data_IF_210085292355
#
_entry.id   IF_210085292355
#
_cell.length_a   1.000
_cell.length_b   1.000
_cell.length_c   1.000
_cell.angle_alpha   90.00
_cell.angle_beta   90.00
_cell.angle_gamma   90.00
#
_symmetry.space_group_name_H-M   'P 1'
#
loop_
_entity.id
_entity.type
_entity.pdbx_description
1 polymer ?
#
# COMPACT_ATOMS: atom_id res chain seq x y z
N UNK A 1 -4.06 -24.91 11.67
CA UNK A 1 -4.05 -25.15 9.93
C UNK A 1 -2.47 -25.23 9.18
N UNK A 2 -1.91 -24.16 9.11
CA UNK A 2 -0.81 -23.84 8.37
C UNK A 2 0.19 -24.77 8.98
N UNK A 3 0.62 -24.39 10.06
CA UNK A 3 1.43 -25.41 10.61
C UNK A 3 0.99 -26.74 11.00
N UNK A 4 0.01 -26.89 10.76
CA UNK A 4 -0.44 -28.65 10.38
C UNK A 4 -0.39 -28.94 8.71
N UNK A 5 -0.92 -28.17 8.11
CA UNK A 5 -0.58 -28.40 6.78
C UNK A 5 0.90 -28.41 6.51
N UNK A 6 2.00 -27.99 6.99
CA UNK A 6 3.53 -27.60 6.49
C UNK A 6 3.87 -29.16 7.69
N UNK A 7 3.16 -29.44 8.88
CA UNK A 7 3.80 -30.68 9.22
C UNK A 7 3.32 -31.74 8.75
N UNK A 8 2.21 -31.92 8.33
CA UNK A 8 1.47 -32.70 7.64
C UNK A 8 2.46 -33.20 5.97
N UNK A 9 2.73 -31.71 4.95
CA UNK A 9 3.41 -32.19 4.01
C UNK A 9 4.79 -32.67 4.44
N UNK A 10 5.51 -32.33 5.40
CA UNK A 10 6.45 -32.86 6.51
C UNK A 10 7.28 -33.92 6.69
N UNK A 11 5.52 -34.49 7.52
CA UNK A 11 5.71 -36.16 7.41
C UNK A 11 5.88 -36.88 6.21
N UNK A 12 5.15 -36.19 4.80
CA UNK A 12 5.60 -37.13 3.97
C UNK A 12 6.34 -36.93 3.15
N UNK A 13 7.53 -35.66 3.57
CA UNK A 13 8.86 -35.46 2.77
C UNK A 13 9.77 -36.59 3.79
N UNK A 14 9.57 -36.76 4.98
CA UNK A 14 10.51 -37.82 5.44
C UNK A 14 10.15 -39.21 5.53
N UNK A 15 8.53 -39.57 5.37
CA UNK A 15 8.62 -40.81 4.60
C UNK A 15 9.02 -41.00 3.28
N UNK A 16 8.97 -40.13 2.02
CA UNK A 16 9.04 -40.24 1.19
C UNK A 16 10.89 -40.45 1.09
N UNK A 17 12.10 -40.12 2.28
CA UNK A 17 12.83 -40.22 1.91
C UNK A 17 13.70 -41.06 2.69
N UNK A 18 12.66 -41.67 3.68
CA UNK A 18 13.10 -43.46 4.66
C UNK A 18 12.41 -43.93 3.41
N UNK A 19 11.45 -44.54 2.91
CA UNK A 19 11.07 -45.14 1.97
C UNK A 19 12.14 -45.50 0.73
N UNK A 20 12.49 -44.28 0.09
CA UNK A 20 13.54 -44.40 -0.96
C UNK A 20 15.46 -44.59 -0.87
N UNK A 21 15.31 -43.72 0.74
CA UNK A 21 16.90 -44.03 0.95
C UNK A 21 17.46 -45.25 0.57
N UNK A 22 16.91 -46.49 0.29
CA UNK A 22 17.45 -47.44 -0.59
C UNK A 22 17.83 -47.29 -1.83
N UNK A 23 17.03 -46.65 -2.20
CA UNK A 23 16.72 -46.36 -3.99
C UNK A 23 17.23 -45.50 -4.18
N UNK A 24 18.18 -44.29 -3.38
CA UNK A 24 19.24 -43.18 -3.61
C UNK A 24 20.31 -43.84 -3.77
N UNK A 25 21.06 -43.47 -5.01
CA UNK A 25 22.48 -43.01 -5.77
C UNK A 25 23.20 -43.15 -4.31
N UNK A 26 24.41 -44.33 -4.31
CA UNK A 26 25.56 -44.45 -3.14
C UNK A 26 26.10 -42.90 -2.35
N UNK A 27 26.13 -41.86 -3.79
CA UNK A 27 26.51 -40.87 -3.71
C UNK A 27 26.00 -39.76 -2.94
N UNK A 28 24.61 -39.73 -2.59
CA UNK A 28 23.49 -38.95 -2.51
C UNK A 28 23.03 -39.68 -0.98
N UNK A 29 23.04 -40.21 -0.60
CA UNK A 29 22.61 -41.32 0.72
C UNK A 29 23.59 -40.48 2.10
N UNK A 30 24.65 -40.04 1.94
CA UNK A 30 25.64 -39.38 2.71
C UNK A 30 24.33 -38.05 3.11
N UNK A 31 23.86 -37.37 2.37
CA UNK A 31 23.47 -35.72 2.03
C UNK A 31 21.99 -36.04 2.87
N UNK A 32 21.27 -37.17 2.03
CA UNK A 32 19.79 -37.61 2.54
C UNK A 32 19.79 -38.08 3.99
N UNK A 33 20.69 -38.29 4.39
CA UNK A 33 21.03 -38.81 5.91
C UNK A 33 21.13 -37.75 6.77
N UNK A 34 22.12 -37.03 6.38
CA UNK A 34 22.10 -35.67 7.25
C UNK A 34 20.97 -34.68 7.06
N UNK A 35 20.29 -34.46 6.43
CA UNK A 35 18.64 -33.90 5.62
C UNK A 35 17.96 -34.43 6.76
N UNK A 36 17.80 -35.75 6.71
CA UNK A 36 17.00 -36.78 7.69
C UNK A 36 17.25 -36.29 9.13
N UNK A 37 18.47 -36.04 9.57
CA UNK A 37 19.09 -36.16 11.09
C UNK A 37 18.49 -34.65 11.00
N UNK A 38 18.84 -33.81 10.45
CA UNK A 38 18.29 -32.22 10.39
C UNK A 38 16.88 -31.96 11.00
N UNK A 39 15.85 -32.78 9.92
CA UNK A 39 14.72 -32.81 9.91
C UNK A 39 14.29 -33.31 11.02
N UNK A 40 14.42 -34.27 11.62
CA UNK A 40 14.74 -34.69 13.31
C UNK A 40 15.12 -34.30 14.44
N UNK A 41 15.81 -32.83 14.02
CA UNK A 41 16.18 -32.06 15.38
C UNK A 41 15.04 -31.04 15.98
N UNK A 42 15.39 -31.17 17.22
CA UNK A 42 14.44 -30.27 18.26
C UNK A 42 14.41 -29.16 17.79
N UNK A 43 15.41 -28.91 17.22
CA UNK A 43 16.44 -27.36 16.85
C UNK A 43 15.64 -26.99 16.07
N UNK A 44 15.54 -27.74 14.72
CA UNK A 44 14.81 -27.55 13.35
C UNK A 44 13.31 -27.18 13.54
N UNK A 45 12.70 -27.88 14.63
CA UNK A 45 10.97 -27.71 14.74
C UNK A 45 11.09 -26.27 15.22
N UNK A 46 11.92 -25.85 16.53
CA UNK A 46 11.82 -24.58 16.79
C UNK A 46 12.05 -23.33 15.85
N UNK A 47 12.77 -23.32 15.08
CA UNK A 47 13.08 -22.52 14.21
C UNK A 47 11.69 -22.42 13.26
N UNK A 48 10.90 -23.61 12.70
CA UNK A 48 9.63 -23.70 11.87
C UNK A 48 8.56 -22.81 12.68
N UNK A 49 8.54 -23.12 13.90
CA UNK A 49 7.33 -22.14 14.98
C UNK A 49 8.13 -20.89 15.01
N UNK A 50 9.12 -20.09 15.24
CA UNK A 50 9.71 -19.07 14.75
C UNK A 50 9.22 -18.05 13.84
N UNK A 51 9.53 -18.66 12.78
CA UNK A 51 9.17 -18.65 11.63
C UNK A 51 7.66 -18.30 11.32
N UNK A 52 6.86 -18.88 11.69
CA UNK A 52 5.85 -19.29 11.91
C UNK A 52 5.17 -17.65 12.71
N UNK A 53 5.25 -17.48 13.39
CA UNK A 53 5.02 -16.16 14.43
C UNK A 53 5.63 -15.14 13.54
N UNK A 54 6.84 -14.52 12.47
CA UNK A 54 6.98 -13.92 11.95
C UNK A 54 6.25 -13.83 10.81
N UNK A 55 6.26 -14.79 10.51
CA UNK A 55 4.90 -14.68 9.42
C UNK A 55 3.11 -14.67 9.77
N UNK A 56 3.15 -14.56 10.79
CA UNK A 56 1.83 -14.25 11.59
C UNK A 56 1.49 -12.75 11.74
N UNK A 57 2.56 -11.98 12.26
CA UNK A 57 2.78 -10.63 11.98
C UNK A 57 2.95 -9.85 10.92
N UNK A 58 3.76 -10.73 9.84
CA UNK A 58 3.63 -10.19 8.21
C UNK A 58 2.20 -9.74 7.83
N UNK A 59 1.35 -11.28 8.13
CA UNK A 59 0.42 -11.59 7.90
C UNK A 59 -0.76 -10.08 8.18
N UNK A 60 -0.89 -10.23 9.90
CA UNK A 60 -1.15 -9.23 10.30
C UNK A 60 -1.08 -7.81 9.55
N UNK A 61 0.62 -7.19 9.78
CA UNK A 61 0.66 -6.27 8.50
C UNK A 61 -0.25 -5.80 7.28
N UNK A 62 -0.28 -7.15 6.44
CA UNK A 62 -0.66 -7.20 5.32
C UNK A 62 -2.00 -7.10 5.42
N UNK A 63 -2.80 -7.35 6.31
CA UNK A 63 -4.22 -7.17 6.51
C UNK A 63 -4.90 -5.98 6.90
N UNK A 64 -3.87 -5.35 7.87
CA UNK A 64 -4.05 -3.70 7.86
C UNK A 64 -4.28 -2.50 7.00
N UNK A 65 -2.71 -3.30 6.39
CA UNK A 65 -2.40 -2.44 5.00
C UNK A 65 -3.72 -2.41 3.83
N UNK A 66 -3.80 -3.70 3.21
CA UNK A 66 -4.07 -4.02 2.68
C UNK A 66 -5.69 -4.60 2.26
N UNK A 67 -6.78 -4.01 3.34
CA UNK A 67 -8.23 -4.49 3.77
C UNK A 67 -8.87 -3.58 3.33
N UNK A 68 -10.46 -3.67 3.74
CA UNK A 68 -11.19 -2.75 3.04
C UNK A 68 -10.90 -1.38 2.96
N UNK A 69 -10.44 -1.24 4.14
CA UNK A 69 -10.12 1.10 4.03
C UNK A 69 -8.59 1.53 3.57
N UNK A 70 -8.41 1.43 2.23
CA UNK A 70 -6.93 1.96 1.87
C UNK A 70 -6.26 3.05 3.18
N UNK A 71 -5.67 2.53 3.53
CA UNK A 71 -5.07 3.40 4.62
C UNK A 71 -4.16 4.71 3.98
N UNK A 72 -3.76 5.55 4.95
CA UNK A 72 -2.94 6.89 4.28
C UNK A 72 -2.07 6.18 4.47
N UNK A 73 -1.17 7.10 3.84
CA UNK A 73 0.64 6.77 3.58
C UNK A 73 0.88 6.79 4.85
N UNK A 74 0.70 7.46 5.91
CA UNK A 74 1.70 7.40 7.41
C UNK A 74 0.80 6.50 8.31
N UNK A 75 -0.43 5.80 7.74
CA UNK A 75 -0.64 4.72 8.68
C UNK A 75 -0.11 3.36 8.30
N UNK A 76 0.66 3.50 6.96
CA UNK A 76 1.16 2.34 6.53
C UNK A 76 2.59 2.49 6.92
N UNK A 77 3.53 3.20 7.22
CA UNK A 77 4.87 3.72 7.67
C UNK A 77 4.51 3.41 9.41
N UNK A 78 3.69 3.82 10.24
CA UNK A 78 3.11 3.79 11.74
C UNK A 78 3.50 2.08 11.62
N UNK A 79 2.33 1.77 10.94
CA UNK A 79 2.31 -0.33 10.54
C UNK A 79 3.70 -1.11 10.34
N UNK A 80 4.32 -0.89 9.54
CA UNK A 80 5.62 -1.06 9.36
C UNK A 80 6.48 -0.81 10.87
N UNK A 81 6.76 0.21 11.53
CA UNK A 81 7.70 0.08 11.96
C UNK A 81 7.10 -0.43 13.46
N UNK A 82 5.85 -0.37 13.71
CA UNK A 82 5.03 -1.12 14.69
C UNK A 82 5.22 -2.69 14.24
N UNK A 83 5.14 -3.46 13.25
CA UNK A 83 5.46 -4.75 12.33
C UNK A 83 6.85 -5.28 12.84
N UNK A 84 7.54 -4.40 12.68
CA UNK A 84 9.33 -4.29 12.72
C UNK A 84 9.31 -4.49 14.40
N UNK A 85 9.20 -3.73 15.08
CA UNK A 85 9.45 -3.76 16.51
C UNK A 85 9.22 -5.13 16.96
N UNK A 86 7.49 -5.64 16.55
CA UNK A 86 6.81 -6.96 17.28
C UNK A 86 7.83 -7.66 16.73
N UNK A 87 8.34 -7.81 15.52
CA UNK A 87 9.49 -8.55 14.93
C UNK A 87 10.51 -8.98 15.93
N UNK A 88 11.01 -7.73 15.83
CA UNK A 88 12.14 -7.77 17.22
C UNK A 88 11.80 -8.17 18.57
N UNK A 89 10.68 -8.23 18.90
CA UNK A 89 10.12 -8.32 20.79
C UNK A 89 10.33 -10.10 20.64
N UNK A 90 10.22 -10.82 19.12
CA UNK A 90 9.27 -12.18 18.89
C UNK A 90 10.68 -13.17 20.16
N UNK A 91 11.78 -12.70 19.98
CA UNK A 91 12.74 -13.42 20.77
C UNK A 91 12.41 -14.03 22.16
N UNK A 92 11.05 -13.92 22.78
CA UNK A 92 10.91 -14.90 24.16
C UNK A 92 10.52 -16.05 23.75
N UNK A 93 11.14 -17.43 24.29
CA UNK A 93 10.28 -18.64 24.02
C UNK A 93 9.30 -18.00 24.81
N UNK A 94 8.27 -18.36 23.94
CA UNK A 94 6.93 -17.69 24.29
C UNK A 94 6.04 -19.23 25.08
N UNK A 95 4.75 -19.26 25.55
CA UNK A 95 4.23 -20.34 26.00
C UNK A 95 3.47 -20.76 24.87
N UNK A 96 4.16 -20.60 23.32
CA UNK A 96 3.72 -21.37 22.49
C UNK A 96 4.91 -22.48 22.05
N UNK A 97 5.90 -22.60 22.01
CA UNK A 97 6.92 -23.33 21.81
C UNK A 97 6.97 -24.40 23.04
N UNK A 98 6.96 -23.70 24.20
CA UNK A 98 7.18 -25.19 25.49
C UNK A 98 6.18 -26.41 25.13
N UNK A 99 4.70 -26.20 24.25
CA UNK A 99 3.96 -27.31 24.80
C UNK A 99 4.34 -27.70 23.57
N UNK A 100 5.12 -27.28 22.68
CA UNK A 100 5.50 -28.11 21.27
C UNK A 100 6.53 -28.65 21.53
N UNK A 101 7.43 -28.48 22.66
CA UNK A 101 8.80 -29.20 22.79
C UNK A 101 8.41 -30.05 23.85
N UNK A 102 7.32 -30.41 24.57
CA UNK A 102 6.69 -30.95 25.68
C UNK A 102 6.03 -32.26 24.98
N UNK A 103 5.09 -31.75 23.69
CA UNK A 103 4.54 -32.86 22.67
C UNK A 103 5.85 -33.99 22.09
N UNK A 104 6.88 -33.25 21.81
CA UNK A 104 7.56 -33.63 20.96
C UNK A 104 8.72 -34.38 22.04
N UNK A 105 8.75 -34.59 23.50
CA UNK A 105 9.23 -35.15 24.37
C UNK A 105 8.08 -36.42 24.55
N UNK A 106 6.56 -36.28 24.77
CA UNK A 106 6.25 -37.16 25.23
C UNK A 106 5.57 -38.39 24.52
N UNK A 107 5.79 -37.93 23.36
CA UNK A 107 5.94 -38.82 22.08
C UNK A 107 4.28 -39.54 21.90
N UNK A 108 3.65 -38.48 22.14
CA UNK A 108 1.89 -38.34 22.16
C UNK A 108 1.43 -37.61 20.98
N UNK A 109 0.70 -37.80 20.39
CA UNK A 109 0.11 -36.87 19.37
C UNK A 109 0.94 -37.31 17.28
N UNK A 110 1.11 -35.56 17.21
CA UNK A 110 1.66 -35.48 15.70
C UNK A 110 2.87 -36.17 15.36
N UNK A 111 3.80 -36.71 16.13
CA UNK A 111 5.03 -37.09 16.45
C UNK A 111 5.38 -38.68 16.59
N UNK A 112 4.19 -39.31 17.03
CA UNK A 112 4.27 -40.67 17.05
C UNK A 112 4.96 -41.79 15.90
N UNK A 113 5.95 -42.10 16.48
CA UNK A 113 7.03 -43.43 15.84
C UNK A 113 8.13 -42.25 15.19
N UNK A 114 8.47 -41.05 15.38
CA UNK A 114 9.78 -40.31 14.77
C UNK A 114 10.19 -40.28 15.89
N UNK A 115 11.78 -40.63 15.77
CA UNK A 115 12.81 -40.83 16.97
C UNK A 115 13.59 -39.36 16.39
N UNK A 116 13.13 -38.07 17.67
CA UNK A 116 13.83 -36.58 17.33
C UNK A 116 14.78 -36.63 18.44
N UNK A 117 16.06 -36.35 17.94
CA UNK A 117 16.82 -35.93 19.45
C UNK A 117 16.50 -34.53 20.35
N UNK A 118 17.03 -35.14 21.43
CA UNK A 118 16.66 -34.18 22.24
C UNK A 118 17.87 -33.02 22.66
N UNK A 119 18.73 -32.77 21.71
CA UNK A 119 19.78 -31.96 21.91
C UNK A 119 19.27 -30.05 22.06
N UNK A 120 18.52 -30.14 21.99
CA UNK A 120 17.75 -28.59 22.18
C UNK A 120 18.54 -28.15 22.99
N UNK A 121 19.58 -26.82 22.95
CA UNK A 121 20.51 -25.80 23.49
C UNK A 121 19.55 -24.81 23.50
N UNK A 122 18.59 -24.44 24.66
CA UNK A 122 17.84 -23.00 24.69
C UNK A 122 18.75 -22.19 24.51
N UNK A 123 19.93 -22.34 25.11
CA UNK A 123 20.83 -20.60 24.98
C UNK A 123 21.08 -20.48 23.56
N UNK A 124 21.39 -21.60 22.85
CA UNK A 124 22.23 -21.67 21.81
C UNK A 124 20.63 -21.17 20.67
N UNK A 125 19.72 -21.80 20.94
CA UNK A 125 18.85 -21.63 20.17
C UNK A 125 18.27 -19.72 20.10
N UNK A 126 17.86 -19.22 21.75
CA UNK A 126 17.99 -18.04 21.84
C UNK A 126 18.55 -16.64 21.11
N UNK A 127 19.83 -17.38 21.08
CA UNK A 127 20.85 -15.80 20.06
C UNK A 127 20.70 -16.37 18.59
N UNK A 128 20.57 -17.24 18.36
CA UNK A 128 20.26 -17.66 16.70
C UNK A 128 18.99 -16.60 16.58
N UNK A 129 17.90 -17.24 17.28
CA UNK A 129 16.35 -16.89 17.04
C UNK A 129 16.50 -14.90 16.94
N UNK A 130 17.49 -14.78 18.06
CA UNK A 130 17.62 -13.09 18.03
C UNK A 130 17.81 -12.83 16.33
N UNK A 131 18.73 -13.18 16.00
CA UNK A 131 19.76 -12.73 15.22
C UNK A 131 18.62 -13.00 13.59
N UNK A 132 17.71 -14.24 13.87
CA UNK A 132 16.82 -14.04 12.51
C UNK A 132 16.10 -13.03 12.90
N UNK A 133 15.28 -12.73 13.97
CA UNK A 133 14.14 -11.66 14.07
C UNK A 133 14.69 -10.29 13.80
N UNK A 134 15.83 -10.03 14.30
CA UNK A 134 16.66 -9.08 14.41
C UNK A 134 16.75 -8.25 12.54
N UNK A 135 17.39 -9.81 12.06
CA UNK A 135 17.45 -9.39 10.39
C UNK A 135 16.16 -8.87 9.63
N UNK A 136 15.27 -9.74 10.39
CA UNK A 136 13.71 -9.61 9.74
C UNK A 136 13.00 -8.21 10.24
N UNK A 137 13.42 -7.78 11.37
CA UNK A 137 12.93 -6.21 11.50
C UNK A 137 13.60 -5.50 10.92
N UNK A 138 14.80 -5.68 10.35
CA UNK A 138 15.93 -4.35 9.97
C UNK A 138 15.39 -4.45 8.52
N UNK A 139 14.82 -5.32 7.98
CA UNK A 139 14.50 -5.23 6.32
C UNK A 139 13.41 -4.69 6.43
N UNK A 140 12.41 -4.88 7.55
CA UNK A 140 11.05 -4.47 7.28
C UNK A 140 11.08 -2.67 7.70
N UNK A 141 12.19 -2.58 8.60
CA UNK A 141 12.32 -1.08 9.00
C UNK A 141 12.79 -0.18 7.63
N UNK A 142 13.91 -0.96 7.08
CA UNK A 142 14.66 -0.21 5.94
C UNK A 142 13.37 -0.04 4.48
N UNK A 143 12.48 -1.26 4.86
CA UNK A 143 11.14 -0.10 3.76
C UNK A 143 10.58 0.81 4.41
N UNK A 144 10.26 0.81 5.70
CA UNK A 144 10.07 2.12 6.46
C UNK A 144 10.78 3.48 5.85
N UNK A 145 12.16 3.25 6.24
CA UNK A 145 13.03 4.33 6.03
C UNK A 145 13.71 5.06 4.74
N UNK A 146 13.30 3.71 3.66
CA UNK A 146 13.00 4.26 2.12
C UNK A 146 11.90 5.07 2.10
N UNK A 147 11.13 5.28 2.35
CA UNK A 147 9.91 6.20 2.34
C UNK A 147 10.57 8.00 3.42
N UNK A 148 9.94 8.84 2.62
CA UNK A 148 10.09 10.01 3.04
C UNK A 148 9.67 10.35 4.07
N UNK A 149 10.64 10.63 5.14
CA UNK A 149 10.19 11.29 6.84
C UNK A 149 8.88 12.31 6.54
N UNK A 150 8.73 13.03 5.84
CA UNK A 150 7.82 13.89 5.25
C UNK A 150 6.20 13.73 5.61
N UNK A 151 5.92 12.41 5.54
CA UNK A 151 5.19 11.40 4.75
C UNK A 151 4.61 11.23 6.12
N UNK A 152 5.22 11.00 7.38
CA UNK A 152 4.50 10.94 8.58
C UNK A 152 3.97 12.29 9.09
N UNK A 153 4.39 13.35 8.62
CA UNK A 153 4.13 14.88 8.76
C UNK A 153 2.04 14.92 8.82
N UNK A 154 2.02 13.95 7.56
CA UNK A 154 0.23 13.90 7.03
C UNK A 154 -0.70 13.20 8.21
N UNK A 155 0.26 12.83 9.37
CA UNK A 155 -0.63 12.01 10.59
C UNK A 155 -1.48 13.18 11.34
N UNK A 156 -1.14 14.40 11.00
CA UNK A 156 -1.44 15.91 11.54
C UNK A 156 -2.68 16.05 11.30
N UNK A 157 -3.10 15.75 10.18
CA UNK A 157 -4.31 15.70 9.36
C UNK A 157 -5.39 14.97 9.97
N UNK A 158 -5.22 13.90 10.24
CA UNK A 158 -6.19 12.77 10.97
C UNK A 158 -6.70 13.10 12.29
N UNK A 159 -7.68 13.44 12.17
CA UNK A 159 -8.52 13.52 13.37
C UNK A 159 -8.48 12.47 14.57
N UNK A 160 -8.57 11.17 14.57
CA UNK A 160 -7.94 9.65 15.30
C UNK A 160 -6.64 10.00 15.89
N UNK A 161 -5.61 10.94 15.46
CA UNK A 161 -4.85 11.74 16.35
C UNK A 161 -4.56 12.64 17.44
N UNK A 162 -5.59 13.35 17.37
CA UNK A 162 -5.63 14.63 18.33
C UNK A 162 -6.34 14.51 19.54
N UNK A 163 -5.35 14.71 20.18
CA UNK A 163 -5.74 14.62 21.73
C UNK A 163 -7.35 15.21 22.21
N UNK A 164 -7.56 14.29 22.81
CA UNK A 164 -9.34 14.50 23.28
C UNK A 164 -9.37 15.04 24.67
N UNK A 165 -7.89 14.62 25.94
CA UNK A 165 -8.35 15.07 26.59
C UNK A 165 -7.94 16.90 27.12
N UNK A 166 -7.50 17.50 26.60
CA UNK A 166 -7.34 19.15 26.87
C UNK A 166 -7.68 20.17 25.37
N UNK A 167 -8.60 21.19 25.76
CA UNK A 167 -8.70 21.74 24.65
C UNK A 167 -7.43 22.70 24.47
N UNK A 168 -6.83 23.17 25.19
CA UNK A 168 -5.22 23.97 25.09
C UNK A 168 -4.31 23.00 24.66
N UNK A 169 -4.41 21.43 24.75
CA UNK A 169 -3.16 20.57 23.73
C UNK A 169 -3.61 20.66 22.62
N UNK A 170 -5.23 20.69 22.28
CA UNK A 170 -6.09 20.59 21.23
C UNK A 170 -5.56 21.73 19.95
N UNK A 171 -5.91 22.78 20.58
CA UNK A 171 -5.29 24.14 19.92
C UNK A 171 -3.71 24.06 19.55
N UNK A 172 -3.10 23.68 20.05
CA UNK A 172 -1.62 23.98 20.12
C UNK A 172 -1.13 22.62 19.29
N UNK A 173 -2.07 21.37 19.37
CA UNK A 173 -1.10 20.36 18.15
C UNK A 173 -1.41 20.60 16.93
N UNK A 174 -0.45 19.95 16.24
CA UNK A 174 0.00 20.05 15.01
C UNK A 174 0.45 21.54 14.02
N UNK A 175 0.52 22.25 14.95
CA UNK A 175 1.08 24.23 14.19
C UNK A 175 2.37 23.61 14.05
N UNK A 176 3.42 23.28 14.58
CA UNK A 176 4.96 23.34 14.02
C UNK A 176 4.85 22.16 13.34
N UNK A 177 4.02 21.13 12.66
CA UNK A 177 4.20 20.07 11.61
C UNK A 177 3.44 20.82 10.28
N UNK A 178 2.52 21.80 10.89
CA UNK A 178 1.65 22.31 9.67
C UNK A 178 3.33 23.42 9.08
N UNK A 179 3.68 23.91 9.87
CA UNK A 179 4.17 24.68 9.45
C UNK A 179 5.64 24.23 8.77
N UNK A 180 5.79 23.39 8.96
CA UNK A 180 7.12 22.06 8.48
C UNK A 180 6.52 22.09 6.99
N UNK A 181 5.61 21.29 7.09
CA UNK A 181 4.65 20.85 5.82
C UNK A 181 4.37 21.75 4.66
N UNK A 182 4.08 23.22 5.02
CA UNK A 182 3.98 24.13 4.30
C UNK A 182 5.14 24.62 3.90
N UNK A 183 6.17 24.71 4.42
CA UNK A 183 7.95 24.87 3.75
C UNK A 183 7.94 24.04 3.01
N UNK A 184 8.15 22.94 3.07
CA UNK A 184 8.02 21.86 2.28
C UNK A 184 7.15 21.42 0.68
N UNK A 185 6.06 22.25 0.78
CA UNK A 185 5.10 21.85 0.05
C UNK A 185 4.96 23.08 -1.01
N UNK A 186 5.95 24.41 -0.17
CA UNK A 186 5.22 25.46 -1.07
C UNK A 186 4.78 26.05 -2.20
N UNK A 187 5.35 24.98 -3.42
CA UNK A 187 5.38 25.14 -4.57
C UNK A 187 4.03 24.53 -4.70
N UNK A 188 3.50 23.94 -4.00
CA UNK A 188 1.82 23.46 -4.39
C UNK A 188 1.18 24.11 -3.74
N UNK A 189 1.22 24.79 -3.13
CA UNK A 189 0.23 25.70 -2.78
C UNK A 189 -0.29 26.99 -3.30
N UNK A 190 -1.40 27.70 -3.57
CA UNK A 190 -1.97 28.63 -3.96
C UNK A 190 -0.97 29.95 -3.71
N UNK A 191 -0.94 30.70 -5.02
CA UNK A 191 -0.09 31.80 -4.87
C UNK A 191 -0.80 32.57 -4.01
N UNK A 192 -2.11 32.62 -3.85
CA UNK A 192 -2.96 33.78 -3.20
C UNK A 192 -3.47 33.20 -1.60
N UNK A 193 -2.71 33.04 -0.97
CA UNK A 193 -3.50 32.55 0.79
C UNK A 193 -4.26 34.02 0.84
N UNK A 194 -5.57 33.12 1.12
CA UNK A 194 -6.63 34.06 1.76
C UNK A 194 -6.39 34.16 3.56
N UNK A 195 -5.65 33.43 3.82
CA UNK A 195 -5.14 33.38 5.08
C UNK A 195 -3.76 32.74 5.78
N UNK A 196 -3.32 33.27 6.91
CA UNK A 196 -2.44 32.53 7.57
C UNK A 196 -2.64 31.01 7.90
N UNK A 197 -1.68 30.31 7.37
CA UNK A 197 -1.66 29.06 7.61
C UNK A 197 -2.41 27.87 8.72
N UNK A 198 -1.69 28.71 9.72
CA UNK A 198 -1.93 28.43 11.07
C UNK A 198 -3.67 29.32 11.63
N UNK A 199 -3.53 30.26 10.87
CA UNK A 199 -5.25 30.56 11.03
C UNK A 199 -6.15 29.41 10.68
N UNK A 200 -5.50 29.15 9.07
CA UNK A 200 -6.34 28.01 8.49
C UNK A 200 -6.98 26.82 9.77
N UNK A 201 -5.64 26.10 9.82
CA UNK A 201 -5.37 25.27 10.44
C UNK A 201 -5.76 25.17 11.33
N UNK A 202 -6.07 25.90 12.39
CA UNK A 202 -6.75 26.22 13.87
C UNK A 202 -8.61 26.38 13.36
N UNK A 203 -9.14 26.99 12.76
CA UNK A 203 -10.80 26.65 12.07
C UNK A 203 -10.67 25.29 11.65
N UNK A 204 -10.29 25.17 10.83
CA UNK A 204 -10.07 23.72 10.27
C UNK A 204 -10.26 22.83 11.40
N UNK A 205 -9.33 22.27 12.08
CA UNK A 205 -9.67 21.35 13.49
C UNK A 205 -10.81 21.54 14.11
N UNK A 206 -11.19 23.03 14.33
CA UNK A 206 -12.52 22.89 15.04
C UNK A 206 -13.57 23.05 14.35
N UNK A 207 -13.91 22.88 12.56
CA UNK A 207 -14.78 22.31 12.25
C UNK A 207 -14.92 21.29 12.16
N UNK A 208 -13.92 20.47 11.72
CA UNK A 208 -13.72 19.26 11.71
C UNK A 208 -14.57 18.62 13.25
N UNK A 209 -13.69 18.68 14.24
CA UNK A 209 -14.32 18.25 15.42
C UNK A 209 -15.77 18.90 15.64
N UNK A 210 -15.87 19.85 15.40
CA UNK A 210 -17.64 20.56 16.12
C UNK A 210 -18.38 20.26 14.68
N UNK A 211 -18.30 20.23 13.32
CA UNK A 211 -19.35 20.10 12.75
C UNK A 211 -19.48 18.92 12.07
N UNK A 212 -18.27 18.34 11.64
CA UNK A 212 -18.61 16.66 10.82
C UNK A 212 -18.89 15.39 11.74
N UNK A 213 -19.19 14.82 11.07
CA UNK A 213 -20.02 13.17 11.64
C UNK A 213 -18.95 12.71 12.00
N UNK A 214 -19.31 12.05 13.42
CA UNK A 214 -18.12 11.28 13.84
C UNK A 214 -17.85 10.12 12.79
N UNK A 215 -18.94 9.32 12.14
CA UNK A 215 -18.38 8.30 11.16
C UNK A 215 -17.23 8.93 10.13
N UNK A 216 -17.47 10.39 9.70
CA UNK A 216 -16.49 10.70 8.72
C UNK A 216 -15.38 10.80 9.31
N UNK A 217 -15.40 11.24 10.49
CA UNK A 217 -13.90 11.27 11.20
C UNK A 217 -13.27 10.10 11.37
N UNK A 218 -13.76 9.01 11.38
CA UNK A 218 -12.58 7.06 11.34
C UNK A 218 -12.41 7.10 10.26
N UNK A 219 -12.57 7.60 8.97
CA UNK A 219 -12.12 7.43 7.67
C UNK A 219 -11.53 8.64 7.24
N UNK A 220 -10.37 8.48 7.48
CA UNK A 220 -9.21 9.39 7.00
C UNK A 220 -9.51 9.67 5.24
N UNK A 221 -9.94 9.00 4.37
CA UNK A 221 -9.92 9.04 2.68
C UNK A 221 -11.43 9.65 2.76
N UNK A 222 -12.30 9.28 3.14
CA UNK A 222 -13.55 9.54 2.87
C UNK A 222 -13.47 11.32 3.61
N UNK A 223 -12.85 11.16 4.64
CA UNK A 223 -12.73 12.87 5.30
C UNK A 223 -12.44 13.75 4.69
N UNK A 224 -11.10 13.25 3.89
CA UNK A 224 -10.16 14.11 2.48
C UNK A 224 -10.64 14.57 1.56
N UNK A 225 -11.50 13.78 0.92
CA UNK A 225 -12.35 13.68 -0.04
C UNK A 225 -13.98 14.66 -0.10
N UNK A 226 -14.61 14.55 1.21
CA UNK A 226 -15.37 15.60 1.79
C UNK A 226 -14.62 17.00 1.67
N UNK A 227 -13.88 17.26 2.41
CA UNK A 227 -13.42 18.31 2.83
C UNK A 227 -12.65 19.37 1.70
N UNK A 228 -12.25 18.57 0.50
CA UNK A 228 -11.43 18.80 -0.78
C UNK A 228 -12.72 19.10 -1.78
N UNK A 229 -13.86 18.55 -1.91
CA UNK A 229 -14.95 18.70 -2.48
C UNK A 229 -15.66 20.00 -2.13
N UNK A 230 -16.16 20.00 -0.69
CA UNK A 230 -16.92 21.12 -0.50
C UNK A 230 -16.11 22.47 0.41
N UNK A 231 -15.41 22.00 1.00
CA UNK A 231 -14.37 23.59 1.19
C UNK A 231 -13.01 24.05 0.98
N UNK A 232 -12.46 23.69 -0.29
CA UNK A 232 -11.57 23.81 -0.83
C UNK A 232 -11.24 25.82 -1.08
N UNK A 233 -12.35 26.11 -1.07
CA UNK A 233 -12.66 27.71 -1.03
C UNK A 233 -12.31 28.41 0.51
N UNK A 234 -12.70 27.63 1.21
CA UNK A 234 -12.34 28.31 2.58
C UNK A 234 -10.74 27.53 3.21
N UNK A 235 -11.13 26.32 3.44
CA UNK A 235 -9.19 25.80 3.57
C UNK A 235 -8.52 25.48 2.47
N UNK A 236 -7.90 26.45 1.70
CA UNK A 236 -7.26 25.91 0.15
C UNK A 236 -6.12 25.06 0.99
N UNK A 237 -5.53 25.66 1.54
CA UNK A 237 -4.20 25.46 2.10
C UNK A 237 -3.88 23.71 2.24
N UNK A 238 -5.22 23.82 3.49
CA UNK A 238 -5.02 22.33 4.53
C UNK A 238 -5.58 21.14 3.22
N UNK A 239 -6.89 21.60 2.40
CA UNK A 239 -7.29 20.85 1.35
C UNK A 239 -5.92 20.16 0.53
N UNK A 240 -5.08 21.08 0.03
CA UNK A 240 -3.58 20.94 -0.86
C UNK A 240 -3.10 19.77 -0.33
N UNK A 241 -3.07 19.58 1.44
CA UNK A 241 -2.31 18.73 2.26
C UNK A 241 -3.01 17.52 2.27
N UNK A 242 -4.60 17.34 2.19
CA UNK A 242 -5.20 16.16 2.66
C UNK A 242 -5.43 15.33 1.75
N UNK A 243 -5.26 16.55 -0.16
CA UNK A 243 -5.12 15.64 -1.15
C UNK A 243 -3.96 14.98 -1.47
N UNK A 244 -2.48 15.97 -0.71
CA UNK A 244 -1.63 15.22 -0.73
C UNK A 244 -1.37 13.57 -0.52
N UNK A 245 -1.68 13.36 0.93
CA UNK A 245 -1.62 12.35 1.40
C UNK A 245 -2.73 11.08 1.38
N UNK A 246 -3.84 11.79 0.49
CA UNK A 246 -4.97 10.53 -0.04
C UNK A 246 -4.67 10.13 -1.15
N UNK A 247 -3.73 10.89 -2.10
CA UNK A 247 -3.00 10.55 -3.22
C UNK A 247 -1.59 9.52 -3.10
N UNK A 248 -0.70 10.19 -2.25
CA UNK A 248 0.06 9.11 -2.08
C UNK A 248 -0.12 7.81 -0.88
N UNK A 249 -1.36 7.55 -0.55
CA UNK A 249 -2.17 6.36 -0.02
C UNK A 249 -0.89 5.00 -0.91
N UNK A 250 -0.70 4.34 -0.39
CA UNK A 250 -0.36 3.09 -0.90
C UNK A 250 -0.88 2.24 -1.39
N UNK A 251 -2.11 2.10 -1.10
CA UNK A 251 -3.29 1.27 -1.56
C UNK A 251 -4.37 1.52 -1.85
N UNK A 252 -3.98 1.84 -3.65
CA UNK A 252 -5.48 2.16 -4.34
C UNK A 252 -6.27 0.60 -4.92
N UNK A 253 -7.27 0.71 -4.27
CA UNK A 253 -8.24 0.55 -4.82
C UNK A 253 -8.25 -0.36 -6.62
N UNK A 254 -8.19 1.17 -6.83
CA UNK A 254 -8.19 0.91 -8.52
C UNK A 254 -7.15 0.54 -8.92
N UNK A 255 -5.96 1.08 -8.36
CA UNK A 255 -4.69 0.14 -8.80
C UNK A 255 -4.47 -1.60 -8.83
N UNK A 256 -4.73 -1.88 -7.50
CA UNK A 256 -4.86 -3.55 -7.16
C UNK A 256 -5.76 -4.06 -8.03
N UNK A 257 -6.73 -3.88 -8.73
CA UNK A 257 -7.82 -4.19 -9.50
C UNK A 257 -7.07 -4.31 -10.75
N UNK A 258 -7.27 -3.12 -10.94
CA UNK A 258 -6.22 -3.30 -12.40
C UNK A 258 -5.04 -4.33 -12.78
N UNK A 259 -4.14 -4.01 -11.14
CA UNK A 259 -3.12 -5.54 -11.40
C UNK A 259 -3.65 -6.99 -11.43
N UNK A 260 -4.77 -6.83 -10.40
CA UNK A 260 -5.71 -8.51 -10.56
C UNK A 260 -6.39 -8.42 -11.86
N UNK A 261 -6.51 -7.41 -12.56
CA UNK A 261 -7.34 -7.73 -14.02
C UNK A 261 -5.65 -8.36 -15.32
N UNK A 262 -4.82 -7.58 -14.84
CA UNK A 262 -3.86 -7.83 -16.05
C UNK A 262 -3.27 -8.85 -15.95
N UNK A 263 -3.14 -9.66 -14.39
CA UNK A 263 -2.64 -11.01 -14.09
C UNK A 263 -3.17 -12.01 -15.23
N UNK A 264 -4.37 -12.14 -14.97
CA UNK A 264 -5.54 -13.06 -16.39
C UNK A 264 -4.70 -12.77 -17.72
N UNK A 265 -4.61 -11.15 -17.87
CA UNK A 265 -3.72 -10.96 -18.95
C UNK A 265 -2.61 -11.68 -19.45
N UNK A 266 -1.85 -11.63 -18.98
CA UNK A 266 -0.05 -12.05 -18.54
C UNK A 266 -0.06 -13.53 -18.54
N UNK A 267 -0.72 -14.06 -17.64
CA UNK A 267 -0.86 -16.19 -17.02
C UNK A 267 -1.17 -16.56 -18.61
N UNK A 268 -1.88 -15.82 -19.48
CA UNK A 268 -2.47 -16.36 -20.66
C UNK A 268 -1.57 -16.47 -21.93
N UNK A 269 -1.03 -17.72 -22.09
CA UNK A 269 0.18 -17.91 -22.98
C UNK A 269 -0.45 -17.56 -24.82
N UNK A 270 -1.74 -17.38 -24.67
CA UNK A 270 -2.32 -16.75 -25.82
C UNK A 270 -3.00 -15.74 -26.05
N UNK A 271 -2.51 -14.67 -25.14
CA UNK A 271 -3.04 -13.35 -25.17
C UNK A 271 -1.77 -12.62 -24.38
N UNK A 272 -0.61 -12.83 -24.64
CA UNK A 272 1.16 -12.46 -24.09
C UNK A 272 0.73 -10.97 -25.08
N UNK A 273 0.61 -9.96 -24.25
CA UNK A 273 1.20 -8.52 -24.60
C UNK A 273 2.41 -8.02 -24.28
N UNK A 274 3.16 -7.21 -24.72
CA UNK A 274 4.29 -6.99 -24.60
C UNK A 274 3.86 -6.05 -23.39
N UNK A 275 5.19 -5.71 -22.76
CA UNK A 275 5.19 -4.90 -21.49
C UNK A 275 4.69 -3.45 -21.63
N UNK A 276 4.83 -2.95 -22.32
CA UNK A 276 4.25 -1.64 -22.88
C UNK A 276 2.88 -1.92 -23.28
N UNK A 277 2.36 -2.79 -24.13
CA UNK A 277 1.01 -2.88 -24.61
C UNK A 277 -0.03 -2.82 -22.97
N UNK A 278 0.68 -3.94 -22.42
CA UNK A 278 -0.05 -4.14 -20.50
C UNK A 278 0.02 -2.57 -19.96
N UNK A 279 0.88 -2.08 -19.63
CA UNK A 279 1.30 -0.25 -19.32
C UNK A 279 -0.12 0.32 -19.94
N UNK A 280 0.20 0.27 -21.35
CA UNK A 280 -0.80 1.23 -21.75
C UNK A 280 -2.38 1.13 -21.31
N UNK A 281 -2.60 -0.41 -21.35
CA UNK A 281 -4.10 -0.70 -21.39
C UNK A 281 -4.29 -0.28 -19.54
N UNK A 282 -3.31 -0.72 -18.83
CA UNK A 282 -3.18 -0.40 -17.65
C UNK A 282 -3.39 1.36 -17.19
N UNK A 283 -3.03 1.99 -17.86
CA UNK A 283 -3.31 3.44 -17.93
C UNK A 283 -4.38 3.77 -18.30
N UNK A 284 -4.84 3.09 -19.31
CA UNK A 284 -6.63 3.28 -19.99
C UNK A 284 -7.69 2.83 -19.03
N UNK A 285 -7.39 2.02 -17.97
CA UNK A 285 -8.33 1.09 -17.47
C UNK A 285 -8.14 1.75 -16.54
N UNK A 286 -7.20 2.28 -15.94
CA UNK A 286 -6.89 3.52 -14.42
C UNK A 286 -7.25 4.95 -14.53
N UNK A 287 -6.82 5.26 -15.39
CA UNK A 287 -7.42 6.72 -16.10
C UNK A 287 -8.82 6.83 -17.24
N UNK A 288 -8.40 6.32 -17.66
CA UNK A 288 -10.09 6.33 -19.30
C UNK A 288 -11.70 5.88 -18.00
N UNK A 289 -12.27 7.23 -18.95
CA UNK A 289 -13.50 7.02 -18.72
C UNK A 289 -13.92 5.70 -18.65
N UNK A 290 -14.79 5.17 -17.58
CA UNK A 290 -16.02 3.78 -17.58
C UNK A 290 -16.56 3.56 -18.82
N UNK A 291 -16.65 2.40 -19.48
CA UNK A 291 -17.13 1.93 -20.83
C UNK A 291 -18.68 2.60 -20.97
N UNK A 292 -19.12 2.85 -20.27
CA UNK A 292 -20.35 3.72 -19.98
C UNK A 292 -20.31 5.18 -20.11
N UNK A 293 -19.52 5.67 -20.19
CA UNK A 293 -19.38 7.00 -20.49
C UNK A 293 -18.14 7.31 -21.25
N UNK A 294 -17.66 6.43 -21.54
CA UNK A 294 -16.54 6.38 -23.32
C UNK A 294 -17.09 7.23 -24.35
N UNK A 295 -16.54 7.88 -24.95
CA UNK A 295 -16.87 8.44 -25.97
C UNK A 295 -15.82 8.31 -26.90
N UNK A 296 -16.17 7.23 -27.96
CA UNK A 296 -15.38 7.09 -29.09
C UNK A 296 -14.86 8.42 -29.90
N UNK A 297 -15.61 9.29 -30.26
CA UNK A 297 -15.62 10.01 -31.47
C UNK A 297 -14.17 10.84 -31.66
N UNK A 298 -13.96 11.10 -30.62
CA UNK A 298 -12.14 12.06 -30.36
C UNK A 298 -11.09 11.14 -31.02
N UNK A 299 -11.25 10.03 -30.27
CA UNK A 299 -10.61 9.06 -30.99
C UNK A 299 -10.84 8.38 -32.16
N UNK A 300 -11.93 8.26 -32.67
CA UNK A 300 -12.07 8.04 -34.17
C UNK A 300 -11.61 9.43 -35.04
N UNK A 301 -11.35 10.50 -34.52
CA UNK A 301 -10.97 11.36 -35.55
C UNK A 301 -9.77 11.32 -35.41
N UNK A 302 -9.13 11.38 -34.16
CA UNK A 302 -7.92 11.03 -34.20
C UNK A 302 -6.92 10.59 -35.23
N UNK A 303 -7.75 8.92 -35.13
CA UNK A 303 -7.56 7.68 -36.07
C UNK A 303 -7.45 7.96 -37.05
N UNK A 304 -8.69 8.67 -37.75
CA UNK A 304 -8.64 9.24 -39.35
C UNK A 304 -7.70 10.21 -40.20
N UNK A 305 -7.29 11.18 -38.86
CA UNK A 305 -6.47 12.57 -39.05
C UNK A 305 -4.73 11.00 -39.21
N UNK A 306 -4.07 10.41 -38.19
CA UNK A 306 -3.11 10.06 -38.13
C UNK A 306 -3.27 8.74 -39.11
N UNK A 307 -4.15 8.11 -39.67
CA UNK A 307 -3.88 7.13 -40.71
C UNK A 307 -4.05 7.73 -41.85
N UNK A 308 -2.91 7.95 -42.55
CA UNK A 308 -2.29 8.46 -43.51
C UNK A 308 -2.33 6.79 -43.98
N UNK A 309 -4.30 6.64 -44.86
CA UNK A 309 -4.26 5.77 -46.04
C UNK A 309 -3.03 5.82 -46.92
N UNK A 310 -2.44 4.84 -46.67
CA UNK A 310 -0.92 4.15 -47.18
C UNK A 310 -1.53 4.87 -49.20
N UNK A 311 -1.23 5.86 -49.68
CA UNK A 311 -1.69 5.62 -51.14
C UNK A 311 -1.70 4.64 -52.05
N UNK A 312 -2.77 4.05 -51.99
CA UNK A 312 -2.71 3.24 -53.34
C UNK A 312 -2.02 3.35 -54.38
N UNK A 313 -0.50 3.40 -54.81
CA UNK A 313 0.23 3.82 -55.84
C UNK A 313 0.15 2.81 -57.09
N UNK A 314 -1.52 2.19 -57.58
CA UNK A 314 -1.73 1.56 -58.17
C UNK A 314 -2.93 2.81 -59.65
N UNK A 315 -3.10 3.62 -59.38
CA UNK A 315 -3.48 4.99 -60.25
C UNK A 315 -3.14 6.06 -59.84
N UNK A 316 -1.75 6.19 -60.57
CA UNK A 316 -1.49 7.92 -61.10
C UNK A 316 -0.73 7.85 -61.36
N UNK A 317 0.33 7.46 -62.59
CA UNK A 317 1.43 7.79 -63.21
C UNK A 317 0.76 9.03 -64.49
N UNK A 318 0.51 10.24 -63.98
CA UNK A 318 0.82 11.57 -64.68
C UNK A 318 0.25 12.29 -63.82
N UNK A 319 1.58 13.57 -63.79
CA UNK A 319 1.58 14.94 -63.35
C UNK A 319 1.62 14.85 -61.91
N UNK A 320 3.18 14.42 -61.96
CA UNK A 320 4.34 14.81 -61.41
C UNK A 320 4.89 16.22 -62.26
N UNK A 321 3.93 17.70 -62.06
CA UNK A 321 5.27 18.73 -62.02
C UNK A 321 4.03 20.10 -61.53
N UNK A 322 4.32 20.68 -61.05
CA UNK A 322 3.98 22.00 -60.35
C UNK A 322 3.37 22.05 -58.83
N UNK A 323 3.84 21.85 -57.86
CA UNK A 323 4.32 23.15 -57.57
C UNK A 323 5.27 23.08 -56.10
N UNK A 324 6.45 23.38 -56.31
CA UNK A 324 7.38 23.72 -55.60
C UNK A 324 7.52 25.03 -54.88
N UNK A 325 7.70 25.24 -53.35
CA UNK A 325 7.89 26.53 -52.66
C UNK A 325 6.94 27.13 -51.83
N UNK A 326 7.46 26.80 -50.48
CA UNK A 326 6.93 27.84 -49.05
C UNK A 326 6.14 27.48 -48.13
N UNK A 327 6.37 26.88 -47.29
CA UNK A 327 6.89 27.37 -45.98
C UNK A 327 7.70 26.58 -45.11
N UNK A 328 9.07 26.56 -44.89
CA UNK A 328 9.08 26.78 -43.60
C UNK A 328 8.68 27.71 -42.59
N UNK A 329 8.20 27.41 -41.46
CA UNK A 329 7.69 28.09 -40.74
C UNK A 329 7.61 27.58 -39.18
N UNK A 330 8.26 27.54 -38.54
CA UNK A 330 8.30 27.88 -36.96
C UNK A 330 7.54 27.02 -36.03
N UNK A 331 8.45 26.37 -35.76
CA UNK A 331 7.81 25.47 -34.05
C UNK A 331 8.00 26.78 -33.04
N UNK A 332 6.96 27.27 -32.69
CA UNK A 332 6.50 28.04 -31.93
C UNK A 332 5.83 27.38 -30.67
N UNK A 333 6.38 27.86 -29.11
CA UNK A 333 6.29 27.45 -28.36
C UNK A 333 4.24 27.30 -28.06
N UNK A 334 3.45 26.18 -27.89
CA UNK A 334 2.62 26.51 -26.75
C UNK A 334 2.36 25.71 -25.92
N UNK A 335 2.03 26.39 -25.03
CA UNK A 335 1.78 26.12 -23.44
C UNK A 335 0.42 25.85 -23.57
N UNK A 336 -0.10 25.24 -22.32
CA UNK A 336 -1.44 24.60 -22.22
C UNK A 336 -1.96 23.79 -22.67
N UNK A 337 -2.14 22.47 -22.11
CA UNK A 337 -3.39 21.39 -22.08
C UNK A 337 -3.86 21.45 -20.29
N UNK A 338 -4.25 22.52 -19.87
CA UNK A 338 -5.05 22.37 -18.65
C UNK A 338 -5.59 21.41 -19.04
N UNK A 339 -5.88 20.23 -17.58
CA UNK A 339 -6.99 19.20 -17.30
C UNK A 339 -8.47 19.99 -17.04
N UNK A 340 -9.33 20.82 -18.29
CA UNK A 340 -10.21 21.36 -17.97
C UNK A 340 -11.31 20.25 -18.53
N UNK A 341 -11.94 19.41 -17.50
CA UNK A 341 -13.15 18.68 -17.40
C UNK A 341 -13.22 17.45 -16.66
N UNK A 342 -12.71 17.04 -15.49
CA UNK A 342 -12.41 16.29 -14.54
C UNK A 342 -13.96 16.59 -13.71
N UNK A 343 -15.23 16.13 -14.23
CA UNK A 343 -16.23 16.30 -13.25
C UNK A 343 -15.67 15.15 -11.91
N UNK A 344 -16.00 16.04 -10.86
CA UNK A 344 -15.30 15.50 -9.77
C UNK A 344 -16.58 15.02 -8.84
N UNK A 345 -16.52 13.44 -9.01
CA UNK A 345 -17.23 12.21 -8.27
C UNK A 345 -17.74 13.66 -6.80
N UNK A 346 -19.48 13.55 -6.93
CA UNK A 346 -19.73 14.45 -5.53
C UNK A 346 -19.72 12.98 -5.08
N UNK A 347 -19.12 12.53 -3.46
CA UNK A 347 -19.67 11.55 -2.32
C UNK A 347 -20.35 12.67 -1.40
N UNK A 348 -21.38 11.95 -1.78
CA UNK A 348 -22.71 13.02 -0.21
C UNK A 348 -22.24 12.50 1.05
N UNK A 349 -21.40 13.33 1.65
CA UNK A 349 -21.24 12.85 3.29
C UNK A 349 -22.31 13.72 3.66
N UNK A 350 -23.25 13.07 5.07
CA UNK A 350 -24.60 13.49 5.12
C UNK A 350 -23.94 15.10 6.41
N UNK A 351 -24.09 15.98 6.78
CA UNK A 351 -23.86 17.24 7.99
C UNK A 351 -24.49 16.78 8.69
N UNK A 352 -24.30 17.24 10.22
CA UNK A 352 -25.40 17.14 11.24
C UNK A 352 -26.25 17.62 11.24
N UNK A 353 -26.87 17.01 11.41
CA UNK A 353 -28.54 17.71 10.88
C UNK A 353 -29.14 18.73 12.27
N UNK A 354 -28.26 19.50 13.08
CA UNK A 354 -28.20 20.87 14.15
C UNK A 354 -28.31 22.14 13.81
N UNK A 355 -29.12 22.80 13.31
CA UNK A 355 -28.82 24.29 13.25
C UNK A 355 -28.61 24.68 14.43
N UNK A 356 -27.51 25.43 14.30
CA UNK A 356 -26.68 26.59 15.39
C UNK A 356 -26.88 27.59 14.66
N UNK A 357 -28.57 28.47 15.77
CA UNK A 357 -28.30 29.65 14.91
C UNK A 357 -27.24 30.59 15.77
N UNK A 358 -26.33 31.42 14.81
CA UNK A 358 -25.40 32.16 15.98
C UNK A 358 -26.28 33.46 15.90
N UNK A 359 -26.39 33.43 17.54
CA UNK A 359 -27.06 34.43 17.86
C UNK A 359 -25.96 35.04 18.34
N UNK A 360 -25.91 36.49 17.19
CA UNK A 360 -25.37 37.04 17.82
C UNK A 360 -26.25 38.11 18.25
N UNK A 361 -25.95 38.12 20.10
CA UNK A 361 -25.97 39.26 21.28
C UNK A 361 -25.10 39.49 22.12
N UNK A 362 -24.03 40.60 21.77
CA UNK A 362 -23.56 41.53 23.03
C UNK A 362 -24.46 42.48 23.46
N UNK A 363 -25.06 42.05 24.93
CA UNK A 363 -25.36 43.28 25.50
C UNK A 363 -25.91 42.79 26.75
N UNK A 364 -24.95 42.53 28.09
CA UNK A 364 -24.69 42.82 29.20
C UNK A 364 -23.74 41.91 30.31
#
# INVERSE_FOLDING_TARGET
KFLTAILEKWGSVIAFLKDNYHNLDRKLRPDAADMLTSLKSSVFIAYVHLLREIFEELHVFQERTTGCSSPACYAVLNELRATATAIADHVVLGPRLIPVLQELQERNGFFQGMVITQDFDIESFHVNAGEVCHCVSQQVIQMANQCSESLCKFSVLDPNNWPTDSNVHFGAYGIETIRQLSGEMQSLLPEKRISDIILEWCSYKWFVRKSLAKCLRKDFISLAATVVSRFSAVYPTICTFLTAAALLSPSCKVTRKGFEELCIIKESRKNVLTDDTLWQTMVINVNGAPLELWDPEPVVDLWLKTSLRRPNNRTSNKHALDTCNKQETQVENSPSCMFTGCQFLVITGDLCEEPVVCSNDGSG
#
